data_IF_765019969420
#
_entry.id   IF_765019969420
#
_cell.length_a   1.000
_cell.length_b   1.000
_cell.length_c   1.000
_cell.angle_alpha   90.00
_cell.angle_beta   90.00
_cell.angle_gamma   90.00
#
_symmetry.space_group_name_H-M   'P 1'
#
loop_
_entity.id
_entity.type
_entity.pdbx_description
1 polymer ?
#
# COMPACT_ATOMS: atom_id res chain seq x y z
N UNK A 1 8.02 9.87 -2.13
CA UNK A 1 7.54 9.44 -0.88
C UNK A 1 6.60 8.54 0.06
N UNK A 2 6.97 7.28 0.67
CA UNK A 2 6.51 6.48 0.71
C UNK A 2 5.67 6.66 2.57
N UNK A 3 4.73 6.27 2.73
CA UNK A 3 4.02 6.14 3.59
C UNK A 3 3.20 5.01 3.93
N UNK A 4 2.80 4.86 5.29
CA UNK A 4 2.40 3.05 5.54
C UNK A 4 1.07 3.57 6.08
N UNK A 5 0.01 2.51 5.69
CA UNK A 5 -1.44 2.45 5.86
C UNK A 5 -2.02 0.58 6.27
N UNK A 6 -2.99 1.00 7.07
CA UNK A 6 -3.09 -0.28 7.66
C UNK A 6 -4.57 -0.45 7.05
N UNK A 7 -4.93 -1.76 6.47
CA UNK A 7 -6.18 -2.13 5.80
C UNK A 7 -7.35 -2.41 6.96
N UNK A 8 -8.24 -1.49 6.56
CA UNK A 8 -9.25 -1.59 7.50
C UNK A 8 -10.50 -2.68 7.05
N UNK A 9 -10.67 -2.62 5.77
CA UNK A 9 -11.75 -3.55 4.87
C UNK A 9 -11.61 -3.74 3.08
N UNK A 10 -11.63 -4.92 3.07
CA UNK A 10 -11.46 -5.36 1.75
C UNK A 10 -12.07 -6.06 1.04
N UNK A 11 -13.42 -6.07 1.57
CA UNK A 11 -14.95 -6.39 0.89
C UNK A 11 -14.56 -6.66 -0.59
N UNK A 12 -14.32 -5.38 -1.25
CA UNK A 12 -14.29 -5.23 -2.40
C UNK A 12 -13.27 -5.79 -3.62
N UNK A 13 -12.10 -6.27 -2.61
CA UNK A 13 -10.95 -6.14 -3.24
C UNK A 13 -9.75 -8.13 -2.09
N UNK A 14 -10.73 -8.62 -2.00
CA UNK A 14 -10.16 -10.17 -1.08
C UNK A 14 -9.19 -10.45 -1.57
N UNK A 15 -9.43 -10.35 -2.55
CA UNK A 15 -7.88 -11.12 -3.11
C UNK A 15 -6.27 -10.20 -3.06
N UNK A 16 -6.77 -9.08 -2.99
CA UNK A 16 -5.66 -7.94 -3.29
C UNK A 16 -5.38 -7.71 -2.21
N UNK A 17 -5.99 -7.41 -1.13
CA UNK A 17 -5.64 -7.21 0.40
C UNK A 17 -6.25 -7.80 1.49
N UNK A 18 -5.43 -7.76 2.43
CA UNK A 18 -5.86 -8.39 3.77
C UNK A 18 -5.71 -7.58 4.93
N UNK A 19 -7.43 -7.93 5.36
CA UNK A 19 -7.16 -6.82 6.71
C UNK A 19 -6.51 -6.87 7.46
N UNK A 20 -5.97 -5.86 8.45
CA UNK A 20 -5.11 -5.87 9.93
C UNK A 20 -3.70 -5.73 8.70
N UNK A 21 -3.36 -5.93 7.85
CA UNK A 21 -2.10 -6.08 7.06
C UNK A 21 -1.61 -4.52 6.89
N UNK A 22 -0.60 -3.88 6.78
CA UNK A 22 0.22 -3.19 6.45
C UNK A 22 0.49 -2.69 5.46
N UNK A 23 0.32 -2.24 4.34
CA UNK A 23 0.65 -1.78 2.60
C UNK A 23 1.62 -0.11 3.19
N UNK A 24 2.75 -0.23 2.14
CA UNK A 24 3.46 0.79 1.81
C UNK A 24 2.10 1.86 0.74
N UNK A 25 2.33 2.97 0.85
CA UNK A 25 1.17 3.89 -0.30
C UNK A 25 2.37 4.60 -0.41
N UNK A 26 2.15 5.07 -2.04
CA UNK A 26 3.11 6.20 -2.55
C UNK A 26 2.17 7.53 -2.87
N UNK A 27 3.15 8.34 -2.76
CA UNK A 27 2.39 9.93 -2.69
C UNK A 27 2.22 9.79 -4.11
N UNK A 28 0.89 10.54 -4.32
CA UNK A 28 0.25 10.65 -5.77
C UNK A 28 -0.52 11.64 -5.29
N UNK A 29 -0.55 12.93 -5.59
CA UNK A 29 -1.09 13.99 -5.74
C UNK A 29 -2.88 14.22 -6.16
N UNK A 30 -2.90 13.81 -8.09
CA UNK A 30 -4.09 13.34 -8.32
C UNK A 30 -4.79 12.16 -7.76
N UNK A 31 -4.15 11.50 -6.93
CA UNK A 31 -4.98 10.03 -6.18
C UNK A 31 -5.46 10.80 -5.25
N UNK A 32 -5.18 11.43 -4.25
CA UNK A 32 -5.06 11.88 -3.69
C UNK A 32 -6.42 12.94 -3.51
N UNK A 33 -6.18 13.91 -4.61
CA UNK A 33 -7.32 14.44 -4.73
C UNK A 33 -8.77 13.85 -5.04
N UNK A 34 -8.61 13.49 -5.05
CA UNK A 34 -9.83 12.22 -5.89
C UNK A 34 -10.20 10.99 -4.61
N UNK A 35 -9.53 11.72 -3.64
CA UNK A 35 -9.76 10.21 -2.27
C UNK A 35 -9.11 9.55 -2.30
N UNK A 36 -8.14 8.61 -3.15
CA UNK A 36 -7.97 7.84 -3.58
C UNK A 36 -6.28 7.35 -2.75
N UNK A 37 -6.10 6.07 -2.73
CA UNK A 37 -4.67 5.88 -2.29
C UNK A 37 -3.67 5.20 -3.21
N UNK A 38 -2.37 5.36 -3.44
CA UNK A 38 -2.11 4.52 -4.24
C UNK A 38 -1.46 2.93 -3.97
N UNK A 39 -2.03 2.14 -3.97
CA UNK A 39 -1.07 1.03 -2.94
C UNK A 39 -0.44 -0.11 -3.28
N UNK A 40 0.89 -0.30 -2.21
CA UNK A 40 1.31 -1.71 -3.19
C UNK A 40 0.68 -3.00 -2.84
N UNK A 41 -0.46 -3.49 -3.59
CA UNK A 41 -1.15 -4.34 -2.59
C UNK A 41 -0.53 -6.34 -2.98
N UNK A 42 -1.04 -6.89 -2.79
CA UNK A 42 -0.91 -8.32 -2.92
C UNK A 42 -0.15 -8.79 -4.23
N UNK A 43 -0.68 -8.14 -4.85
CA UNK A 43 -0.36 -8.02 -6.53
C UNK A 43 0.83 -7.19 -6.74
N UNK A 44 1.32 -6.54 -6.08
CA UNK A 44 2.70 -5.59 -6.38
C UNK A 44 3.78 -6.92 -6.52
N UNK A 45 4.53 -6.45 -8.01
CA UNK A 45 5.22 -6.92 -8.60
C UNK A 45 5.08 -8.06 -9.74
N UNK A 46 4.11 -8.33 -9.65
CA UNK A 46 3.44 -9.00 -10.47
C UNK A 46 2.61 -7.80 -12.22
N UNK A 47 2.92 -8.70 -13.22
CA UNK A 47 2.64 -8.04 -14.55
C UNK A 47 1.73 -6.68 -14.43
N UNK A 48 2.06 -5.50 -14.55
CA UNK A 48 1.68 -4.09 -14.59
C UNK A 48 1.52 -3.49 -13.24
N UNK A 49 1.91 -4.25 -11.98
CA UNK A 49 1.80 -3.68 -10.82
C UNK A 49 2.53 -2.90 -10.19
N UNK A 50 4.10 -2.15 -10.69
CA UNK A 50 4.87 -1.46 -9.93
C UNK A 50 4.43 -0.25 -9.24
N UNK A 51 3.78 0.45 -9.70
CA UNK A 51 3.11 1.55 -9.37
C UNK A 51 1.65 1.64 -8.34
N UNK A 52 1.46 0.44 -8.24
CA UNK A 52 0.53 -0.15 -7.19
C UNK A 52 -0.88 0.24 -7.91
N UNK A 53 -2.14 0.51 -7.18
CA UNK A 53 -3.74 0.44 -7.43
C UNK A 53 -4.05 1.41 -6.48
N UNK A 54 -5.00 2.07 -6.95
CA UNK A 54 -5.61 3.13 -6.30
C UNK A 54 -6.94 2.08 -5.76
N UNK A 55 -7.25 2.77 -4.68
CA UNK A 55 -8.21 2.40 -3.77
C UNK A 55 -8.44 3.83 -2.99
N UNK A 56 -9.79 3.47 -2.41
CA UNK A 56 -10.35 4.53 -1.36
C UNK A 56 -9.73 4.78 -0.24
N UNK A 57 -9.37 5.56 -0.06
CA UNK A 57 -8.86 5.91 1.17
C UNK A 57 -9.82 5.55 2.54
N UNK A 58 -10.91 5.61 2.52
CA UNK A 58 -11.96 4.82 3.67
C UNK A 58 -11.69 3.01 4.09
N UNK A 59 -10.92 2.45 2.67
CA UNK A 59 -10.43 1.60 3.45
C UNK A 59 -9.38 1.17 3.79
N UNK A 60 -8.61 2.51 4.42
CA UNK A 60 -7.16 2.23 5.48
C UNK A 60 -7.00 2.95 6.60
N UNK A 61 -6.18 3.06 7.47
CA UNK A 61 -5.76 3.98 8.23
C UNK A 61 -4.03 4.32 8.40
N UNK A 62 -3.94 5.49 8.21
CA UNK A 62 -2.43 5.98 8.45
C UNK A 62 -2.21 5.12 9.72
N UNK A 63 -0.50 4.68 9.43
CA UNK A 63 -0.22 4.19 10.51
C UNK A 63 1.33 5.17 10.32
N UNK A 64 2.16 5.35 11.86
CA UNK A 64 3.74 5.12 11.43
C UNK A 64 4.04 4.58 12.07
N UNK A 65 5.58 3.58 11.52
CA UNK A 65 6.51 2.43 11.81
C UNK A 65 7.64 3.02 12.41
N UNK A 66 7.81 2.53 13.63
CA UNK A 66 9.14 2.69 13.86
C UNK A 66 10.51 2.00 12.67
N UNK A 67 11.32 3.10 12.90
CA UNK A 67 12.20 2.80 11.53
C UNK A 67 12.88 1.62 11.74
N UNK A 68 12.64 0.53 12.52
CA UNK A 68 13.60 -0.64 12.20
C UNK A 68 12.19 -1.62 11.46
N UNK A 69 11.22 -1.40 11.89
CA UNK A 69 9.54 -1.55 10.84
C UNK A 69 9.83 -1.20 9.81
N UNK A 70 10.18 0.04 9.09
CA UNK A 70 10.42 0.54 7.78
C UNK A 70 11.28 0.05 7.35
N UNK A 71 12.42 0.03 8.22
CA UNK A 71 13.44 -0.56 7.55
C UNK A 71 13.02 -2.28 6.49
N UNK A 72 12.48 -3.24 7.40
CA UNK A 72 11.72 -4.31 6.99
C UNK A 72 11.17 -4.12 5.42
N UNK A 73 10.22 -3.04 5.38
CA UNK A 73 9.08 -3.12 4.10
C UNK A 73 10.16 -2.67 3.31
N UNK A 74 11.27 -1.55 3.26
CA UNK A 74 11.92 -1.29 2.41
C UNK A 74 12.48 -2.24 1.67
N UNK A 75 13.26 -3.37 2.48
CA UNK A 75 14.19 -4.81 1.53
C UNK A 75 13.06 -5.13 1.32
N UNK A 76 11.98 -5.62 1.81
CA UNK A 76 10.76 -6.50 1.09
C UNK A 76 10.46 -6.47 -0.19
N UNK A 77 10.39 -5.28 0.13
CA UNK A 77 9.32 -4.14 -1.60
C UNK A 77 11.17 -4.10 -2.57
N UNK A 78 12.01 -3.94 -2.22
CA UNK A 78 13.40 -4.21 -3.17
C UNK A 78 13.85 -5.39 -3.33
N UNK A 79 13.52 -6.39 -2.66
CA UNK A 79 13.42 -7.60 -2.84
C UNK A 79 12.47 -8.19 -4.05
N UNK A 80 11.19 -8.05 -4.03
CA UNK A 80 10.00 -8.17 -4.53
C UNK A 80 10.21 -7.81 -6.22
N UNK A 81 10.09 -6.29 -6.35
CA UNK A 81 10.58 -5.20 -7.40
C UNK A 81 12.03 -6.00 -8.23
N UNK A 82 12.94 -6.63 -7.50
CA UNK A 82 14.33 -7.19 -8.24
C UNK A 82 13.92 -8.46 -9.05
#
# INVERSE_FOLDING_TARGET
MRTYVICLDNKANPESLIVGKVYITLTDEDADKAGMLRILDETYGESGSETGYLYPKKMFAAVTLPKAASKIFDQVSARNAG
#
